data_IF_012233760901
#
_entry.id   IF_012233760901
#
_cell.length_a   1.000
_cell.length_b   1.000
_cell.length_c   1.000
_cell.angle_alpha   90.00
_cell.angle_beta   90.00
_cell.angle_gamma   90.00
#
_symmetry.space_group_name_H-M   'P 1'
#
loop_
_entity.id
_entity.type
_entity.pdbx_description
1 polymer ?
#
# COMPACT_ATOMS: atom_id res chain seq x y z
N UNK A 1 -31.61 64.23 -14.31
CA UNK A 1 -30.50 63.65 -12.63
C UNK A 1 -30.54 62.10 -12.44
N UNK A 2 -31.74 61.27 -12.72
CA UNK A 2 -31.75 60.16 -12.11
C UNK A 2 -30.98 58.54 -13.16
N UNK A 3 -30.90 58.99 -14.32
CA UNK A 3 -30.99 57.99 -15.31
C UNK A 3 -29.20 57.71 -15.21
N UNK A 4 -28.25 58.87 -14.81
CA UNK A 4 -26.65 58.91 -14.98
C UNK A 4 -26.93 58.03 -13.14
N UNK A 5 -27.39 58.23 -12.44
CA UNK A 5 -27.07 57.21 -11.05
C UNK A 5 -27.12 55.99 -11.16
N UNK A 6 -27.97 55.46 -11.95
CA UNK A 6 -28.30 54.32 -11.86
C UNK A 6 -27.38 53.21 -12.46
N UNK A 7 -26.60 53.92 -14.04
CA UNK A 7 -25.46 53.08 -14.47
C UNK A 7 -24.36 53.28 -14.25
N UNK A 8 -24.12 54.00 -12.83
CA UNK A 8 -22.96 53.92 -11.92
C UNK A 8 -22.82 53.08 -11.05
N UNK A 9 -23.98 52.63 -10.47
CA UNK A 9 -24.87 51.65 -9.64
C UNK A 9 -24.20 50.19 -10.61
N UNK A 10 -24.83 49.89 -11.64
CA UNK A 10 -25.24 48.67 -11.87
C UNK A 10 -23.65 48.49 -12.46
N UNK A 11 -22.95 49.17 -12.79
CA UNK A 11 -21.44 49.22 -13.41
C UNK A 11 -20.22 48.64 -11.94
N UNK A 12 -20.51 49.33 -10.89
CA UNK A 12 -19.91 49.25 -9.46
C UNK A 12 -19.91 47.48 -8.93
N UNK A 13 -21.84 46.77 -9.24
CA UNK A 13 -22.18 45.47 -9.25
C UNK A 13 -21.46 44.01 -9.72
N UNK A 14 -21.13 45.28 -10.57
CA UNK A 14 -20.02 43.83 -11.75
C UNK A 14 -18.98 43.37 -11.60
N UNK A 15 -18.17 44.58 -11.27
CA UNK A 15 -16.86 44.40 -11.00
C UNK A 15 -16.50 44.03 -9.81
N UNK A 16 -17.68 44.38 -8.60
CA UNK A 16 -17.70 43.57 -7.51
C UNK A 16 -17.39 42.03 -7.38
N UNK A 17 -18.56 41.61 -8.27
CA UNK A 17 -18.48 39.85 -8.51
C UNK A 17 -16.90 39.27 -9.29
N UNK A 18 -16.71 40.24 -9.85
CA UNK A 18 -15.38 39.85 -10.44
C UNK A 18 -13.82 39.79 -9.53
N UNK A 19 -13.43 39.85 -8.45
CA UNK A 19 -12.84 40.37 -7.65
C UNK A 19 -12.76 38.71 -6.41
N UNK A 20 -13.10 37.94 -6.90
CA UNK A 20 -12.86 36.43 -6.21
C UNK A 20 -12.37 35.42 -7.14
N UNK A 21 -11.40 35.65 -7.58
CA UNK A 21 -10.26 34.17 -8.11
C UNK A 21 -9.18 34.78 -8.36
N UNK A 22 -8.84 35.78 -6.96
CA UNK A 22 -7.51 35.78 -6.96
C UNK A 22 -6.25 34.45 -6.40
N UNK A 23 -5.90 33.55 -7.95
CA UNK A 23 -5.65 32.26 -7.19
C UNK A 23 -3.85 32.97 -6.89
N UNK A 24 -3.42 32.50 -6.08
CA UNK A 24 -2.21 32.39 -5.58
C UNK A 24 -1.51 33.30 -6.56
N UNK A 25 -1.08 33.77 -7.49
CA UNK A 25 -0.42 34.09 -8.65
C UNK A 25 0.85 34.25 -7.97
N UNK A 26 1.85 33.37 -8.24
CA UNK A 26 3.42 33.23 -8.14
C UNK A 26 3.80 32.21 -6.96
N UNK A 27 3.22 31.06 -7.02
CA UNK A 27 3.68 30.38 -5.38
C UNK A 27 3.60 29.29 -6.40
N UNK A 28 3.14 28.74 -6.91
CA UNK A 28 2.84 27.57 -7.62
C UNK A 28 2.39 27.46 -8.91
N UNK A 29 2.97 26.42 -9.72
CA UNK A 29 3.02 24.86 -9.00
C UNK A 29 4.25 24.81 -8.11
N UNK A 30 4.33 23.23 -7.30
CA UNK A 30 5.06 22.96 -6.83
C UNK A 30 5.18 21.26 -6.56
N UNK A 31 6.10 20.91 -7.06
CA UNK A 31 6.45 19.53 -7.32
C UNK A 31 7.60 18.97 -6.48
N UNK A 32 7.40 17.88 -5.29
CA UNK A 32 8.17 17.07 -4.57
C UNK A 32 8.18 15.59 -4.92
N UNK A 33 9.49 15.13 -4.67
CA UNK A 33 9.32 13.81 -4.89
C UNK A 33 10.51 12.66 -4.01
N UNK A 34 10.93 11.73 -3.52
CA UNK A 34 11.44 10.95 -3.23
C UNK A 34 12.62 10.86 -4.07
N UNK A 35 14.06 10.94 -3.31
CA UNK A 35 15.40 10.49 -3.92
C UNK A 35 15.40 11.46 -5.60
N UNK A 36 16.88 11.70 -5.76
CA UNK A 36 16.91 12.65 -6.67
C UNK A 36 16.28 12.21 -7.89
N UNK A 37 15.45 11.68 -8.15
CA UNK A 37 14.39 11.77 -9.38
C UNK A 37 14.01 13.01 -10.33
N UNK A 38 15.23 13.60 -10.95
CA UNK A 38 15.16 14.82 -10.97
C UNK A 38 14.44 15.09 -12.56
N UNK A 39 14.42 13.97 -14.05
CA UNK A 39 13.84 13.63 -14.51
C UNK A 39 12.28 13.75 -14.25
N UNK A 40 11.39 12.96 -13.47
CA UNK A 40 10.67 12.56 -12.99
C UNK A 40 9.82 13.68 -11.98
N UNK A 41 10.38 14.69 -11.37
CA UNK A 41 10.02 15.92 -10.81
C UNK A 41 10.00 16.68 -12.10
N UNK A 42 10.85 16.83 -13.00
CA UNK A 42 10.83 17.96 -14.64
C UNK A 42 9.25 17.72 -15.12
N UNK A 43 9.34 16.47 -15.39
CA UNK A 43 7.94 15.80 -16.17
C UNK A 43 6.71 16.23 -15.35
N UNK A 44 6.76 15.87 -13.30
CA UNK A 44 5.30 15.88 -13.25
C UNK A 44 5.07 18.28 -12.94
N UNK A 45 6.80 18.73 -12.99
CA UNK A 45 6.82 20.22 -12.80
C UNK A 45 6.06 20.57 -14.36
N UNK A 46 6.23 20.14 -15.46
CA UNK A 46 5.79 20.58 -16.67
C UNK A 46 4.51 20.57 -17.02
N UNK A 47 4.17 19.62 -16.96
CA UNK A 47 2.40 19.35 -16.60
C UNK A 47 1.85 20.30 -16.05
N UNK A 48 2.37 20.32 -15.01
CA UNK A 48 1.41 21.39 -13.76
C UNK A 48 1.80 22.46 -14.47
N UNK A 49 3.22 23.18 -15.17
CA UNK A 49 3.03 24.61 -15.83
C UNK A 49 2.08 24.72 -16.61
N UNK A 50 2.00 23.65 -17.61
CA UNK A 50 1.15 23.43 -18.95
C UNK A 50 -0.61 23.71 -18.37
N UNK A 51 -1.05 23.83 -17.34
CA UNK A 51 -2.02 24.00 -16.80
C UNK A 51 -2.90 22.43 -16.23
N UNK A 52 -1.89 21.39 -16.18
CA UNK A 52 -2.35 20.13 -15.81
C UNK A 52 -3.29 20.14 -14.32
N UNK A 53 -4.45 19.52 -14.22
CA UNK A 53 -4.57 18.80 -12.81
C UNK A 53 -3.72 18.31 -12.04
N UNK A 54 -3.42 18.57 -10.32
CA UNK A 54 -2.34 18.02 -9.15
C UNK A 54 -2.34 16.56 -9.64
N UNK A 55 -3.64 15.86 -10.07
CA UNK A 55 -3.78 14.30 -10.16
C UNK A 55 -2.74 13.62 -11.33
N UNK A 56 -3.09 14.71 -12.49
CA UNK A 56 -2.59 14.25 -14.07
C UNK A 56 -1.03 14.92 -14.07
N UNK A 57 -0.83 15.81 -12.90
CA UNK A 57 0.84 16.29 -13.18
C UNK A 57 1.49 15.06 -11.99
N UNK A 58 0.87 14.57 -11.19
CA UNK A 58 1.51 13.13 -10.50
C UNK A 58 1.82 12.15 -11.16
N UNK A 59 0.54 12.02 -11.99
CA UNK A 59 0.80 10.97 -13.05
C UNK A 59 2.04 10.84 -13.90
N UNK A 60 1.87 12.09 -14.75
CA UNK A 60 3.38 12.40 -15.42
C UNK A 60 4.48 12.36 -15.32
N UNK A 61 4.66 13.14 -13.80
CA UNK A 61 6.10 12.35 -13.40
C UNK A 61 6.39 11.24 -12.60
N UNK A 62 5.60 10.49 -12.12
CA UNK A 62 5.70 8.84 -11.58
C UNK A 62 5.58 7.99 -13.17
N UNK A 63 4.99 8.57 -14.26
CA UNK A 63 5.19 7.45 -15.49
C UNK A 63 6.43 8.09 -16.06
N UNK A 64 6.78 8.85 -16.01
CA UNK A 64 8.37 9.34 -16.84
C UNK A 64 9.38 8.60 -15.68
N UNK A 65 9.09 8.29 -14.38
CA UNK A 65 10.27 7.37 -13.70
C UNK A 65 9.93 5.86 -13.66
N UNK A 66 8.49 5.70 -14.18
CA UNK A 66 7.99 4.12 -14.61
C UNK A 66 8.83 3.95 -16.24
N UNK A 67 8.92 4.86 -17.09
CA UNK A 67 9.60 4.55 -17.86
C UNK A 67 11.12 4.66 -18.12
N UNK A 68 11.71 5.93 -17.58
CA UNK A 68 13.35 5.89 -17.30
C UNK A 68 13.91 5.06 -16.61
N UNK A 69 13.16 3.95 -15.62
CA UNK A 69 13.36 3.18 -14.90
C UNK A 69 14.26 3.58 -13.64
N UNK A 70 14.00 4.36 -13.27
CA UNK A 70 14.84 5.24 -11.98
C UNK A 70 14.78 4.41 -10.78
N UNK A 71 14.84 3.06 -11.50
CA UNK A 71 14.35 2.20 -10.35
C UNK A 71 13.22 1.75 -10.08
N UNK A 72 12.45 2.14 -10.31
CA UNK A 72 10.84 1.92 -10.57
C UNK A 72 10.56 1.63 -12.10
N UNK A 73 9.86 0.88 -12.18
CA UNK A 73 9.10 0.08 -13.67
C UNK A 73 9.45 -1.53 -14.02
N UNK A 74 9.13 -1.34 -15.62
CA UNK A 74 9.55 -2.44 -16.36
C UNK A 74 11.20 -3.03 -15.92
N UNK A 75 11.39 -3.70 -15.29
CA UNK A 75 13.10 -3.86 -15.16
C UNK A 75 13.69 -4.32 -13.38
N UNK A 76 12.58 -3.50 -12.77
CA UNK A 76 12.26 -3.32 -11.34
C UNK A 76 12.47 -4.85 -10.96
N UNK A 77 12.78 -4.46 -9.43
CA UNK A 77 13.82 -5.41 -8.21
C UNK A 77 12.05 -7.17 -8.70
N UNK A 78 12.97 -8.15 -8.71
CA UNK A 78 11.50 -8.99 -8.61
C UNK A 78 11.46 -9.83 -7.72
N UNK A 79 10.75 -10.68 -7.73
CA UNK A 79 9.30 -11.39 -6.45
C UNK A 79 11.00 -12.81 -6.51
N UNK A 80 10.42 -13.48 -4.93
CA UNK A 80 10.92 -14.33 -5.18
C UNK A 80 11.22 -15.93 -6.24
N UNK A 81 9.89 -15.36 -7.36
CA UNK A 81 10.00 -16.35 -8.31
C UNK A 81 10.68 -15.89 -9.82
N UNK A 82 11.49 -14.84 -9.68
CA UNK A 82 11.94 -13.78 -10.66
C UNK A 82 11.48 -12.73 -11.69
N UNK A 83 9.63 -12.92 -10.47
CA UNK A 83 8.84 -11.70 -11.78
C UNK A 83 8.96 -10.64 -11.28
N UNK A 84 8.91 -9.60 -11.78
CA UNK A 84 8.68 -7.94 -11.64
C UNK A 84 7.14 -7.71 -11.96
N UNK A 85 6.71 -7.39 -10.70
CA UNK A 85 5.09 -6.86 -10.62
C UNK A 85 5.15 -5.16 -9.81
N UNK A 86 4.13 -4.33 -10.35
CA UNK A 86 4.22 -3.19 -10.02
C UNK A 86 3.03 -2.85 -9.10
N UNK A 87 3.13 -2.12 -8.07
CA UNK A 87 2.20 -1.10 -7.07
C UNK A 87 2.11 -0.01 -7.29
N UNK A 88 1.37 0.83 -7.37
CA UNK A 88 0.97 2.30 -7.24
C UNK A 88 -0.27 2.61 -6.64
N UNK A 89 -0.47 3.78 -6.52
CA UNK A 89 -1.49 4.49 -5.68
C UNK A 89 -1.41 6.24 -6.21
N UNK A 90 -2.53 6.58 -6.76
CA UNK A 90 -3.09 7.70 -6.69
C UNK A 90 -4.00 8.43 -5.97
N UNK A 91 -3.98 9.44 -5.16
CA UNK A 91 -4.64 10.21 -4.28
C UNK A 91 -5.25 11.59 -4.79
N UNK A 92 -6.53 12.06 -4.92
CA UNK A 92 -6.73 13.18 -5.06
C UNK A 92 -6.66 14.23 -3.92
N UNK A 93 -6.20 15.15 -3.42
CA UNK A 93 -6.49 15.82 -2.10
C UNK A 93 -7.40 16.81 -1.69
N UNK A 94 -8.16 16.94 -2.55
CA UNK A 94 -9.49 17.88 -2.92
C UNK A 94 -10.70 16.85 -2.89
N UNK A 95 -10.50 15.69 -3.12
CA UNK A 95 -12.03 14.87 -3.59
C UNK A 95 -11.67 13.85 -2.44
N UNK A 96 -10.61 13.87 -2.18
CA UNK A 96 -10.22 12.28 -1.07
C UNK A 96 -10.57 10.93 -2.18
N UNK A 97 -10.67 10.98 -3.32
CA UNK A 97 -10.85 9.90 -4.39
C UNK A 97 -9.20 9.13 -4.18
N UNK A 98 -9.07 8.24 -3.72
CA UNK A 98 -8.40 7.35 -4.59
C UNK A 98 -8.32 5.95 -5.09
N UNK A 99 -7.00 5.91 -5.98
CA UNK A 99 -6.98 4.58 -7.14
C UNK A 99 -6.07 3.94 -6.54
N UNK A 100 -5.86 2.53 -6.88
CA UNK A 100 -4.88 2.00 -6.83
C UNK A 100 -4.58 0.68 -7.53
N UNK A 101 -3.40 0.05 -7.92
CA UNK A 101 -3.32 -0.61 -7.75
C UNK A 101 -2.04 -1.57 -7.53
N UNK A 102 -2.03 -3.15 -7.13
CA UNK A 102 -1.01 -3.95 -6.13
C UNK A 102 -0.69 -5.30 -7.44
N UNK A 103 0.32 -5.93 -6.74
CA UNK A 103 0.82 -7.02 -7.60
C UNK A 103 0.50 -6.50 -9.35
N UNK A 104 0.77 -5.49 -9.73
CA UNK A 104 -0.08 -5.56 -11.15
C UNK A 104 1.19 -6.11 -11.96
N UNK A 105 0.66 -7.10 -12.82
CA UNK A 105 1.44 -7.27 -13.65
C UNK A 105 1.31 -7.11 -15.35
N UNK A 106 1.87 -7.13 -16.41
CA UNK A 106 2.18 -6.72 -17.63
C UNK A 106 1.78 -5.79 -18.27
N UNK A 107 1.29 -4.47 -17.37
CA UNK A 107 1.48 -3.82 -17.57
C UNK A 107 2.37 -2.33 -17.28
N UNK A 108 2.91 -1.94 -17.96
CA UNK A 108 3.83 -0.92 -17.78
C UNK A 108 4.04 0.40 -17.24
N UNK A 109 2.84 1.06 -16.85
CA UNK A 109 2.60 2.13 -16.55
C UNK A 109 1.77 2.21 -15.82
N UNK A 110 2.04 1.76 -14.03
CA UNK A 110 0.89 1.67 -12.63
C UNK A 110 0.61 2.56 -12.22
N UNK A 111 1.02 3.84 -12.70
CA UNK A 111 0.21 5.12 -11.94
C UNK A 111 -0.87 5.34 -12.95
N UNK A 112 -0.97 5.45 -14.41
CA UNK A 112 -2.19 5.80 -15.15
C UNK A 112 -2.92 4.31 -14.61
N UNK A 113 -2.98 3.15 -14.19
CA UNK A 113 -3.46 2.27 -13.76
C UNK A 113 -4.21 2.32 -12.62
N UNK A 114 -3.64 3.13 -11.66
CA UNK A 114 -4.16 3.50 -10.45
C UNK A 114 -5.16 4.59 -10.74
N UNK A 115 -4.59 6.21 -11.77
CA UNK A 115 -5.92 6.30 -11.75
C UNK A 115 -7.14 6.38 -12.92
N UNK A 116 -6.97 5.30 -13.40
CA UNK A 116 -7.74 4.53 -13.85
C UNK A 116 -8.64 3.74 -12.91
N UNK A 117 -8.31 3.28 -12.04
CA UNK A 117 -8.77 2.71 -10.94
C UNK A 117 -10.22 3.84 -10.53
N UNK A 118 -9.04 4.65 -10.21
CA UNK A 118 -10.04 5.73 -9.52
C UNK A 118 -10.93 6.40 -10.13
N UNK A 119 -10.66 6.67 -11.91
CA UNK A 119 -12.08 7.90 -12.59
C UNK A 119 -12.91 6.28 -13.07
N UNK A 120 -12.82 5.29 -12.94
CA UNK A 120 -13.63 4.32 -13.75
C UNK A 120 -13.98 3.21 -12.95
N UNK A 121 -13.86 2.99 -11.50
CA UNK A 121 -14.68 2.63 -10.83
C UNK A 121 -15.02 2.84 -9.51
N UNK A 122 -15.64 2.13 -8.51
CA UNK A 122 -16.30 2.44 -7.17
C UNK A 122 -15.28 1.82 -6.60
N UNK A 123 -14.11 1.30 -6.79
CA UNK A 123 -13.51 0.48 -6.22
C UNK A 123 -12.11 1.42 -5.47
N UNK A 124 -11.78 1.24 -4.47
CA UNK A 124 -10.28 2.14 -4.35
C UNK A 124 -8.91 1.60 -4.55
N UNK A 125 -8.91 -0.17 -4.74
CA UNK A 125 -7.88 -1.01 -5.22
C UNK A 125 -7.77 -2.20 -6.17
N UNK A 126 -7.44 -2.47 -7.05
CA UNK A 126 -7.13 -3.98 -7.77
C UNK A 126 -6.37 -4.34 -7.61
N UNK A 127 -6.07 -5.75 -7.67
CA UNK A 127 -4.47 -6.44 -7.33
C UNK A 127 -4.60 -7.46 -8.41
N UNK A 128 -3.41 -7.97 -8.17
CA UNK A 128 -2.70 -8.82 -9.40
C UNK A 128 -3.17 -8.34 -11.24
N UNK A 129 -3.56 -10.10 -11.73
CA UNK A 129 -3.67 -10.27 -12.96
C UNK A 129 -5.30 -9.27 -12.94
N UNK A 130 -5.68 -9.41 -11.97
CA UNK A 130 -7.65 -8.43 -12.70
C UNK A 130 -6.93 -7.25 -12.53
N UNK A 131 -6.51 -6.64 -11.79
CA UNK A 131 -5.91 -5.53 -12.26
C UNK A 131 -5.35 -4.99 -13.41
N UNK A 132 -4.40 -6.03 -13.87
CA UNK A 132 -3.84 -6.11 -15.55
C UNK A 132 -4.85 -5.66 -16.37
N UNK A 133 -5.95 -7.31 -16.62
CA UNK A 133 -7.26 -7.04 -17.34
C UNK A 133 -8.20 -6.17 -17.39
N UNK A 134 -8.43 -5.42 -16.18
CA UNK A 134 -8.70 -4.33 -16.13
C UNK A 134 -7.69 -2.40 -16.74
N UNK A 135 -6.64 -2.31 -16.76
CA UNK A 135 -6.19 -1.70 -16.93
C UNK A 135 -5.75 -1.88 -18.76
N UNK A 136 -6.16 -2.94 -19.04
CA UNK A 136 -5.61 -3.50 -20.49
C UNK A 136 -7.07 -3.29 -21.18
N UNK A 137 -8.17 -3.77 -20.33
CA UNK A 137 -9.70 -3.04 -21.02
C UNK A 137 -9.75 -1.59 -21.15
N UNK A 138 -9.21 -0.67 -20.46
CA UNK A 138 -9.68 0.79 -20.30
C UNK A 138 -7.91 1.40 -21.47
N UNK A 139 -7.71 0.70 -21.94
CA UNK A 139 -6.90 0.89 -23.19
C UNK A 139 -5.43 0.79 -22.99
N UNK A 140 -4.69 0.44 -21.95
CA UNK A 140 -3.15 0.66 -21.66
C UNK A 140 -2.75 -0.17 -22.26
N UNK A 141 -1.54 -0.58 -22.81
CA UNK A 141 -0.53 -1.20 -23.31
C UNK A 141 -0.40 -2.69 -22.70
N UNK A 142 -0.58 -4.03 -23.19
CA UNK A 142 -0.25 -4.99 -22.63
C UNK A 142 -0.71 -6.12 -23.31
N UNK A 143 -0.84 -7.43 -23.02
CA UNK A 143 0.30 -7.88 -21.66
C UNK A 143 1.68 -7.71 -21.96
N UNK A 144 2.66 -7.49 -21.29
CA UNK A 144 4.15 -7.54 -21.67
C UNK A 144 5.11 -7.46 -20.57
N UNK A 145 5.77 -8.55 -20.79
CA UNK A 145 6.81 -9.25 -19.52
C UNK A 145 7.41 -7.61 -19.05
N UNK A 146 7.50 -7.72 -17.49
CA UNK A 146 7.96 -6.25 -17.14
C UNK A 146 9.29 -6.88 -16.84
N UNK A 147 9.84 -8.03 -16.62
CA UNK A 147 11.06 -8.46 -16.13
C UNK A 147 11.71 -8.41 -17.23
N UNK A 148 13.04 -7.28 -16.54
CA UNK A 148 14.21 -7.56 -17.74
C UNK A 148 15.66 -8.37 -17.78
N UNK A 149 16.33 -8.84 -18.45
CA UNK A 149 17.68 -9.39 -18.23
C UNK A 149 18.18 -9.37 -17.16
N UNK A 150 18.41 -7.75 -17.01
CA UNK A 150 18.74 -7.58 -15.29
C UNK A 150 18.63 -7.96 -14.03
N UNK A 151 17.11 -8.10 -14.25
CA UNK A 151 16.20 -8.41 -12.87
C UNK A 151 16.64 -9.65 -13.13
N UNK A 152 16.40 -10.30 -14.08
CA UNK A 152 16.48 -12.55 -13.93
C UNK A 152 17.98 -12.70 -13.71
N UNK A 153 19.23 -11.74 -13.81
CA UNK A 153 20.34 -12.07 -13.54
C UNK A 153 20.46 -12.03 -12.35
N UNK A 154 19.98 -10.87 -11.29
CA UNK A 154 20.15 -10.45 -10.08
C UNK A 154 19.40 -11.67 -9.33
N UNK A 155 18.41 -12.28 -9.89
CA UNK A 155 17.30 -13.41 -9.43
C UNK A 155 18.13 -14.73 -9.70
N UNK A 156 18.58 -14.91 -10.25
CA UNK A 156 19.61 -16.12 -10.58
C UNK A 156 20.67 -16.04 -9.71
N UNK A 157 21.51 -14.62 -9.68
CA UNK A 157 22.57 -14.60 -8.70
C UNK A 157 22.55 -15.28 -7.30
N UNK A 158 21.20 -14.82 -7.07
CA UNK A 158 20.32 -14.72 -5.33
C UNK A 158 20.00 -16.14 -5.37
N UNK A 159 19.23 -16.74 -5.97
CA UNK A 159 19.33 -18.24 -6.41
C UNK A 159 20.79 -19.16 -5.77
N UNK A 160 21.55 -18.93 -6.97
CA UNK A 160 23.10 -19.33 -6.91
C UNK A 160 23.38 -19.17 -5.05
N UNK A 161 23.03 -17.79 -5.01
CA UNK A 161 23.61 -17.31 -3.35
C UNK A 161 22.53 -18.38 -2.70
N UNK A 162 21.76 -19.27 -2.19
CA UNK A 162 21.06 -20.23 -1.59
C UNK A 162 19.89 -19.13 -1.39
N UNK A 163 19.38 -18.72 -1.95
CA UNK A 163 18.14 -17.62 -1.49
C UNK A 163 18.50 -16.71 -0.26
N UNK A 164 19.13 -16.38 -0.10
CA UNK A 164 19.69 -15.32 1.20
C UNK A 164 20.20 -13.57 0.36
N UNK A 165 20.17 -13.05 0.97
CA UNK A 165 19.07 -12.95 2.06
C UNK A 165 17.17 -12.80 1.74
N UNK A 166 16.54 -13.67 2.23
CA UNK A 166 15.01 -13.97 2.40
C UNK A 166 14.55 -12.99 2.99
N UNK A 167 12.71 -12.93 3.21
CA UNK A 167 11.96 -12.75 4.23
C UNK A 167 11.21 -13.38 4.46
N UNK A 168 11.55 -14.48 4.93
CA UNK A 168 11.22 -16.05 5.64
C UNK A 168 11.69 -15.89 6.36
N UNK A 169 11.08 -16.38 7.91
CA UNK A 169 11.49 -16.40 9.22
C UNK A 169 10.61 -17.29 9.76
N UNK A 170 11.36 -17.97 10.98
CA UNK A 170 10.83 -19.17 11.40
C UNK A 170 10.77 -20.78 10.67
N UNK A 171 10.82 -20.99 9.77
CA UNK A 171 10.77 -21.85 8.83
C UNK A 171 11.85 -22.29 8.33
N UNK A 172 11.88 -23.71 7.82
CA UNK A 172 12.88 -25.16 7.22
C UNK A 172 12.81 -25.20 5.72
N UNK A 173 13.09 -24.56 5.31
CA UNK A 173 13.35 -24.65 3.66
C UNK A 173 13.34 -26.46 3.03
N UNK A 174 12.80 -27.01 2.21
CA UNK A 174 12.31 -28.40 1.84
C UNK A 174 13.87 -28.65 0.95
N UNK A 175 13.85 -27.55 0.30
CA UNK A 175 15.21 -27.67 -0.69
C UNK A 175 16.47 -26.10 -0.29
N UNK A 176 17.05 -25.85 -0.80
CA UNK A 176 17.54 -24.66 -0.76
C UNK A 176 17.38 -23.32 -0.93
N UNK A 177 15.86 -23.40 -1.42
CA UNK A 177 15.32 -22.43 -1.86
C UNK A 177 13.35 -22.28 -1.36
N UNK A 178 13.17 -23.37 -0.70
CA UNK A 178 11.63 -23.84 0.09
C UNK A 178 11.22 -25.10 -0.96
N UNK A 179 10.26 -25.31 -1.71
CA UNK A 179 9.06 -24.97 -0.38
C UNK A 179 9.27 -24.53 1.23
N UNK A 180 8.68 -23.68 2.07
CA UNK A 180 9.36 -23.32 3.45
C UNK A 180 8.16 -24.15 4.28
N UNK A 181 8.81 -24.20 5.45
CA UNK A 181 7.83 -25.18 6.51
C UNK A 181 8.05 -24.76 7.87
N UNK A 182 7.42 -24.48 9.13
CA UNK A 182 7.48 -23.93 10.14
C UNK A 182 8.66 -25.16 10.75
N UNK A 183 9.45 -24.28 11.27
CA UNK A 183 10.08 -25.27 12.66
C UNK A 183 9.80 -26.09 13.52
N UNK A 184 8.71 -25.32 13.84
CA UNK A 184 7.88 -25.52 15.21
C UNK A 184 6.59 -26.26 14.30
N UNK A 185 5.77 -26.99 14.10
CA UNK A 185 4.11 -27.07 12.77
C UNK A 185 3.41 -27.37 14.72
N UNK A 186 2.26 -26.06 14.46
CA UNK A 186 1.69 -26.45 15.69
C UNK A 186 0.61 -28.08 15.70
N UNK A 187 1.19 -28.58 17.19
CA UNK A 187 0.90 -29.74 17.73
C UNK A 187 -0.66 -29.47 17.54
N UNK A 188 -1.00 -30.17 16.51
CA UNK A 188 -2.39 -30.73 15.92
C UNK A 188 -3.19 -30.50 17.56
N UNK A 189 -4.52 -29.15 17.16
CA UNK A 189 -5.05 -29.51 18.49
C UNK A 189 -6.01 -30.33 18.30
N UNK A 190 -6.12 -31.15 19.26
CA UNK A 190 -7.45 -31.73 20.32
C UNK A 190 -7.25 -31.83 21.62
N UNK A 191 -7.35 -31.49 22.52
CA UNK A 191 -7.20 -32.00 24.05
C UNK A 191 -8.47 -33.41 24.39
N UNK A 192 -7.66 -33.97 24.81
CA UNK A 192 -8.08 -34.61 25.50
C UNK A 192 -8.54 -34.71 26.99
N UNK A 193 -9.42 -34.42 27.55
CA UNK A 193 -9.93 -34.04 28.75
C UNK A 193 -9.85 -35.56 29.13
N UNK A 194 -8.60 -36.66 29.87
CA UNK A 194 -8.85 -37.38 30.16
C UNK A 194 -8.90 -37.42 31.85
N UNK A 195 -10.48 -37.63 31.50
CA UNK A 195 -10.98 -38.06 33.44
C UNK A 195 -9.77 -39.24 33.76
N UNK A 196 -9.62 -38.53 34.93
CA UNK A 196 -8.56 -39.93 35.42
C UNK A 196 -9.30 -40.99 35.91
N UNK A 197 -9.54 -42.27 35.31
CA UNK A 197 -9.95 -43.78 35.93
C UNK A 197 -8.59 -44.11 36.41
N UNK A 198 -8.00 -43.23 38.10
CA UNK A 198 -7.01 -44.06 38.43
C UNK A 198 -7.69 -43.82 40.61
N UNK A 199 -7.31 -45.20 41.13
CA UNK A 199 -7.88 -45.00 42.41
C UNK A 199 -7.12 -43.55 42.96
N UNK A 200 -7.76 -42.95 43.94
CA UNK A 200 -6.92 -42.72 45.21
C UNK A 200 -6.21 -43.55 46.34
N UNK A 201 -5.23 -42.84 46.36
CA UNK A 201 -3.97 -43.47 47.89
C UNK A 201 -3.26 -42.71 48.28
N UNK A 202 -3.67 -42.14 49.41
CA UNK A 202 -2.22 -41.15 50.24
C UNK A 202 -1.43 -41.51 50.81
N UNK A 203 -0.35 -41.20 50.70
CA UNK A 203 0.62 -41.48 51.51
C UNK A 203 1.97 -40.53 51.31
N UNK A 204 2.10 -39.55 52.52
CA UNK A 204 3.30 -38.67 52.62
C UNK A 204 4.83 -39.09 51.96
N UNK A 205 5.58 -38.31 51.32
CA UNK A 205 6.94 -37.27 52.19
C UNK A 205 7.66 -37.02 51.62
N UNK A 206 8.29 -35.70 52.20
CA UNK A 206 8.97 -34.92 51.91
C UNK A 206 10.00 -34.50 50.71
N UNK A 207 10.19 -33.87 49.56
CA UNK A 207 11.40 -33.12 49.46
C UNK A 207 11.66 -32.25 48.43
N UNK A 208 11.69 -30.53 49.04
CA UNK A 208 11.77 -29.48 48.31
C UNK A 208 12.89 -29.84 46.99
N UNK A 209 12.85 -29.63 46.02
CA UNK A 209 13.59 -29.38 44.91
C UNK A 209 13.00 -27.55 44.29
N UNK A 210 13.82 -26.94 44.47
CA UNK A 210 13.37 -25.74 44.11
C UNK A 210 13.87 -26.22 42.19
N UNK A 211 13.05 -25.88 41.50
CA UNK A 211 13.23 -25.76 39.47
C UNK A 211 12.90 -24.49 39.31
N UNK A 212 14.36 -23.86 39.18
CA UNK A 212 14.29 -22.45 38.64
C UNK A 212 14.30 -22.65 37.16
N UNK A 213 13.37 -21.72 36.59
CA UNK A 213 13.32 -21.98 35.33
C UNK A 213 14.67 -20.82 35.26
N UNK A 214 15.78 -21.61 34.57
CA UNK A 214 16.70 -21.90 33.50
C UNK A 214 16.07 -20.60 32.35
N UNK A 215 16.63 -19.41 32.45
CA UNK A 215 16.52 -18.45 31.32
C UNK A 215 17.47 -18.94 30.02
N UNK A 216 17.19 -19.45 29.43
CA UNK A 216 17.90 -20.39 28.27
C UNK A 216 18.22 -19.26 27.40
N UNK A 217 19.54 -18.91 27.01
CA UNK A 217 20.33 -18.12 26.49
C UNK A 217 19.50 -17.00 25.64
N UNK A 218 19.47 -16.16 25.88
CA UNK A 218 19.30 -15.14 24.65
C UNK A 218 20.68 -15.09 23.87
N UNK A 219 20.39 -15.84 22.36
CA UNK A 219 20.72 -15.84 21.58
C UNK A 219 20.14 -14.50 20.92
N UNK A 220 21.35 -13.47 20.65
CA UNK A 220 21.60 -12.20 19.85
C UNK A 220 21.58 -12.66 18.32
N UNK A 221 21.02 -13.03 17.74
CA UNK A 221 20.27 -13.58 16.18
C UNK A 221 19.88 -11.77 15.87
N UNK A 222 20.67 -11.00 15.46
CA UNK A 222 20.79 -9.85 14.90
C UNK A 222 19.89 -10.62 13.43
N UNK A 223 19.00 -10.42 13.40
CA UNK A 223 18.37 -10.52 12.06
C UNK A 223 18.75 -9.47 11.14
N UNK A 224 19.92 -9.18 10.70
CA UNK A 224 19.87 -8.60 9.14
C UNK A 224 19.07 -8.21 8.12
N UNK A 225 17.98 -7.16 8.53
CA UNK A 225 17.03 -6.97 7.61
C UNK A 225 17.38 -6.91 6.40
N UNK A 226 16.45 -8.08 5.37
CA UNK A 226 17.17 -8.30 3.99
C UNK A 226 17.21 -6.32 3.33
N UNK A 227 18.24 -6.23 3.15
CA UNK A 227 18.88 -4.64 2.81
C UNK A 227 18.07 -3.77 1.72
N UNK A 228 17.34 -3.19 2.33
CA UNK A 228 16.90 -1.50 2.06
C UNK A 228 18.17 -0.71 1.64
N UNK A 229 18.95 -0.81 0.97
CA UNK A 229 20.48 0.09 0.59
C UNK A 229 19.97 1.25 -0.01
N UNK A 230 21.13 2.10 -0.32
CA UNK A 230 21.23 2.76 -1.25
C UNK A 230 21.29 2.93 -2.00
N UNK A 231 20.93 1.63 -2.83
CA UNK A 231 21.37 0.75 -4.22
C UNK A 231 20.09 0.42 -4.53
N UNK A 232 19.38 0.26 -3.54
CA UNK A 232 17.95 -0.82 -4.15
C UNK A 232 16.85 0.28 -3.64
N UNK A 233 16.29 1.19 -4.16
CA UNK A 233 14.99 2.09 -3.63
C UNK A 233 13.86 2.49 -4.48
N UNK A 234 13.66 0.91 -4.72
CA UNK A 234 12.32 1.07 -5.98
C UNK A 234 11.16 1.16 -5.75
N UNK A 235 11.38 2.69 -4.99
CA UNK A 235 9.90 3.54 -4.89
C UNK A 235 10.18 4.93 -4.95
N UNK A 236 9.63 5.48 -6.05
CA UNK A 236 8.78 6.93 -5.70
C UNK A 236 7.47 7.49 -5.39
N UNK A 237 7.56 8.09 -4.29
CA UNK A 237 6.41 8.80 -4.40
C UNK A 237 6.82 10.32 -4.33
N UNK A 238 5.75 11.08 -5.01
CA UNK A 238 5.82 12.19 -5.83
C UNK A 238 4.23 13.25 -4.93
N UNK A 239 4.36 14.10 -4.65
CA UNK A 239 3.20 15.53 -4.61
C UNK A 239 3.47 16.42 -5.18
N UNK A 240 2.42 17.09 -6.13
CA UNK A 240 2.10 18.27 -6.42
C UNK A 240 0.99 19.11 -6.16
N UNK A 241 1.32 20.19 -5.82
CA UNK A 241 0.41 21.40 -6.00
C UNK A 241 0.35 21.54 -7.18
N UNK A 242 -0.53 22.34 -8.02
CA UNK A 242 -0.93 22.58 -8.95
C UNK A 242 -1.23 24.35 -8.58
N UNK A 243 -1.07 25.22 -10.09
CA UNK A 243 -1.14 26.20 -10.01
C UNK A 243 -3.10 26.99 -9.35
N UNK A 244 -3.90 26.12 -9.08
CA UNK A 244 -4.69 26.33 -8.39
C UNK A 244 -4.81 26.29 -7.04
N UNK A 245 -3.60 25.76 -6.93
CA UNK A 245 -3.57 25.30 -5.17
C UNK A 245 -4.02 23.62 -5.08
N UNK A 246 -4.63 23.01 -5.55
CA UNK A 246 -4.59 21.64 -5.28
C UNK A 246 -4.24 20.98 -5.19
N UNK A 247 -4.10 19.61 -4.36
CA UNK A 247 -2.69 19.00 -3.73
C UNK A 247 -3.16 17.63 -4.19
N UNK A 248 -2.41 16.84 -5.02
CA UNK A 248 -2.29 15.02 -5.12
C UNK A 248 -0.84 14.64 -4.85
N UNK A 249 -1.32 13.23 -4.53
CA UNK A 249 -0.29 12.36 -4.51
C UNK A 249 0.17 11.32 -5.06
N UNK A 250 1.12 10.77 -5.64
CA UNK A 250 1.10 9.20 -6.38
C UNK A 250 2.73 8.47 -5.92
N UNK A 251 2.17 7.05 -5.85
CA UNK A 251 3.60 6.75 -5.11
C UNK A 251 3.49 5.39 -6.34
N UNK A 252 4.33 4.77 -7.19
CA UNK A 252 4.77 3.60 -7.89
C UNK A 252 6.26 2.86 -7.35
N UNK A 253 5.77 1.84 -7.09
CA UNK A 253 7.02 0.62 -6.25
C UNK A 253 6.86 -0.36 -7.21
N UNK A 254 8.13 -1.16 -7.35
CA UNK A 254 8.08 -2.53 -7.51
C UNK A 254 7.96 -3.56 -6.30
N UNK A 255 7.76 -2.66 -5.37
CA UNK A 255 8.31 -3.55 -4.05
C UNK A 255 9.38 -3.90 -3.58
N UNK A 256 9.87 -5.06 -2.47
CA UNK A 256 11.17 -5.29 -2.17
C UNK A 256 11.79 -6.07 -2.94
N UNK A 257 13.38 -6.53 -3.28
CA UNK A 257 13.50 -7.26 -3.89
C UNK A 257 13.03 -8.55 -3.45
N UNK A 258 13.31 -9.66 -3.90
CA UNK A 258 12.80 -11.03 -3.23
C UNK A 258 11.90 -11.14 -2.29
N UNK A 259 10.95 -10.10 -2.98
CA UNK A 259 9.38 -10.54 -2.07
C UNK A 259 9.09 -11.76 -2.29
N UNK A 260 8.35 -12.48 -1.11
CA UNK A 260 7.84 -13.56 -1.08
C UNK A 260 6.52 -13.16 -1.52
N UNK A 261 5.95 -13.95 -2.86
CA UNK A 261 4.80 -13.95 -3.54
C UNK A 261 4.23 -14.42 -2.50
N UNK A 262 2.57 -13.59 -2.30
CA UNK A 262 2.10 -14.06 -1.13
C UNK A 262 0.66 -13.43 -1.09
N UNK A 263 -0.40 -13.99 -0.77
CA UNK A 263 -1.93 -13.52 -0.93
C UNK A 263 -1.98 -11.57 0.42
N UNK A 264 -2.60 -10.97 -0.51
CA UNK A 264 -2.82 -9.76 0.12
C UNK A 264 -4.23 -10.27 1.44
N UNK A 265 -4.57 -10.63 2.86
CA UNK A 265 -5.49 -10.46 3.56
C UNK A 265 -5.89 -8.81 3.48
N UNK A 266 -6.74 -8.05 2.49
CA UNK A 266 -7.60 -7.00 3.46
C UNK A 266 -7.94 -7.28 4.47
N UNK A 267 -7.27 -6.71 5.71
CA UNK A 267 -7.37 -6.48 6.93
C UNK A 267 -8.82 -5.42 6.98
N UNK A 268 -10.15 -6.27 6.79
CA UNK A 268 -11.04 -5.00 7.51
C UNK A 268 -11.44 -5.90 8.52
N UNK A 269 -11.33 -5.09 9.82
CA UNK A 269 -11.72 -5.55 10.97
C UNK A 269 -13.01 -5.36 10.87
N UNK A 270 -13.87 -6.37 10.85
CA UNK A 270 -15.36 -6.71 10.71
C UNK A 270 -15.17 -6.94 12.17
N UNK A 271 -15.58 -5.88 13.02
CA UNK A 271 -16.29 -6.00 14.69
C UNK A 271 -17.54 -6.66 14.14
N UNK A 272 -17.72 -7.98 13.67
CA UNK A 272 -19.01 -8.35 14.03
C UNK A 272 -19.75 -8.13 15.57
N UNK A 273 -19.88 -6.74 16.00
CA UNK A 273 -21.18 -6.61 16.38
C UNK A 273 -22.60 -7.42 16.63
N UNK A 274 -22.75 -8.53 17.29
CA UNK A 274 -23.82 -9.09 17.47
C UNK A 274 -24.98 -8.44 18.22
N UNK A 275 -25.53 -7.58 17.49
CA UNK A 275 -27.34 -7.36 17.91
C UNK A 275 -27.99 -8.15 17.75
N UNK A 276 -28.09 -9.05 19.31
CA UNK A 276 -29.23 -9.58 19.75
C UNK A 276 -30.50 -8.66 19.47
N UNK A 277 -31.45 -8.93 18.88
CA UNK A 277 -32.59 -8.18 18.94
C UNK A 277 -33.70 -9.78 18.29
N UNK A 278 -34.36 -9.66 19.46
CA UNK A 278 -35.38 -10.96 19.95
C UNK A 278 -36.75 -10.88 19.03
N UNK A 279 -36.74 -11.91 18.75
CA UNK A 279 -38.61 -12.21 18.62
C UNK A 279 -39.22 -12.50 17.05
N UNK A 280 -39.36 -13.42 16.80
CA UNK A 280 -40.37 -13.77 15.71
C UNK A 280 -40.61 -13.09 14.07
N UNK A 281 -39.25 -13.65 13.48
CA UNK A 281 -40.22 -14.45 12.12
C UNK A 281 -38.95 -15.08 11.28
N UNK A 282 -38.99 -16.38 11.37
CA UNK A 282 -38.05 -16.89 10.12
C UNK A 282 -38.86 -17.65 9.04
N UNK A 283 -39.05 -17.65 8.00
CA UNK A 283 -39.14 -18.57 6.54
C UNK A 283 -39.50 -17.48 5.59
N UNK A 284 -39.07 -17.90 4.40
CA UNK A 284 -38.76 -17.23 2.97
C UNK A 284 -37.85 -16.05 3.01
N UNK A 285 -36.31 -16.32 2.56
CA UNK A 285 -35.73 -16.15 2.25
C UNK A 285 -34.86 -16.90 0.93
N UNK A 286 -34.67 -17.57 0.30
CA UNK A 286 -33.67 -18.76 0.05
C UNK A 286 -34.63 -19.06 -1.91
N UNK A 287 -35.36 -18.00 -2.31
CA UNK A 287 -35.36 -18.84 -3.66
C UNK A 287 -35.27 -17.69 -4.59
N UNK A 288 -35.06 -16.42 -4.41
CA UNK A 288 -34.63 -15.40 -5.47
C UNK A 288 -33.56 -14.56 -5.55
N UNK A 289 -32.19 -15.33 -5.73
CA UNK A 289 -31.03 -15.47 -6.01
C UNK A 289 -30.34 -16.34 -7.43
N UNK A 290 -31.95 -16.76 -7.95
CA UNK A 290 -31.34 -17.50 -8.87
C UNK A 290 -31.96 -17.34 -10.73
N UNK A 291 -32.18 -16.05 -10.85
CA UNK A 291 -33.14 -15.74 -11.89
C UNK A 291 -32.67 -14.59 -12.40
N UNK A 292 -31.49 -13.91 -12.50
CA UNK A 292 -30.87 -12.42 -13.11
C UNK A 292 -29.10 -12.78 -13.94
N UNK A 293 -28.81 -14.09 -13.92
CA UNK A 293 -27.79 -14.64 -14.53
C UNK A 293 -27.69 -15.62 -15.69
N UNK A 294 -28.03 -15.15 -16.90
CA UNK A 294 -28.13 -16.14 -17.66
C UNK A 294 -26.10 -16.89 -17.78
N UNK A 295 -26.08 -17.33 -17.06
CA UNK A 295 -24.86 -18.84 -17.17
C UNK A 295 -25.63 -20.36 -17.40
N UNK A 296 -24.91 -20.58 -18.60
CA UNK A 296 -25.49 -21.68 -19.43
C UNK A 296 -24.77 -22.86 -18.03
N UNK A 297 -25.81 -23.48 -17.63
CA UNK A 297 -25.99 -24.77 -17.28
C UNK A 297 -24.82 -26.13 -17.46
N UNK A 298 -23.61 -25.41 -17.06
CA UNK A 298 -23.02 -27.05 -17.27
C UNK A 298 -23.34 -27.84 -16.35
N UNK A 299 -23.94 -29.22 -16.22
CA UNK A 299 -23.81 -30.28 -15.55
C UNK A 299 -22.45 -31.17 -15.18
N UNK A 300 -22.30 -30.69 -14.21
CA UNK A 300 -21.58 -31.99 -13.60
C UNK A 300 -21.77 -32.71 -12.32
N UNK A 301 -20.99 -33.80 -12.50
CA UNK A 301 -21.07 -35.13 -11.92
C UNK A 301 -20.75 -34.95 -10.53
N UNK A 302 -21.83 -35.33 -9.36
CA UNK A 302 -22.18 -35.13 -7.99
C UNK A 302 -20.46 -35.97 -7.09
N UNK A 303 -19.27 -36.23 -7.92
CA UNK A 303 -18.25 -37.18 -7.41
C UNK A 303 -17.25 -35.91 -6.96
N UNK A 304 -17.57 -34.57 -7.05
CA UNK A 304 -16.59 -34.07 -6.71
C UNK A 304 -16.87 -32.98 -5.44
N UNK A 305 -18.18 -32.84 -4.16
CA UNK A 305 -18.40 -32.11 -3.55
C UNK A 305 -17.80 -32.63 -2.01
N UNK A 306 -17.97 -31.38 -1.14
CA UNK A 306 -17.41 -32.18 0.25
C UNK A 306 -18.33 -31.94 0.82
N UNK A 307 -19.27 -32.68 1.63
CA UNK A 307 -20.24 -32.71 2.56
C UNK A 307 -19.54 -32.53 3.79
N UNK A 308 -20.52 -31.37 4.32
CA UNK A 308 -20.37 -30.90 5.48
C UNK A 308 -22.00 -30.84 6.44
N UNK A 309 -22.30 -31.36 6.83
CA UNK A 309 -23.03 -31.77 8.37
C UNK A 309 -23.09 -31.17 9.65
N UNK A 310 -24.30 -30.13 9.64
CA UNK A 310 -23.84 -29.66 10.79
C UNK A 310 -25.12 -29.82 11.49
N UNK A 311 -25.22 -30.35 13.11
CA UNK A 311 -26.32 -30.31 13.71
C UNK A 311 -26.43 -29.25 15.08
N UNK A 312 -27.80 -28.38 14.70
CA UNK A 312 -28.25 -27.65 16.31
C UNK A 312 -29.62 -28.21 16.69
N UNK A 313 -29.77 -28.18 17.62
CA UNK A 313 -30.96 -28.42 18.20
C UNK A 313 -31.61 -29.57 17.72
N UNK A 314 -31.13 -31.21 17.49
CA UNK A 314 -32.13 -32.10 16.87
C UNK A 314 -32.29 -31.75 15.50
N UNK A 315 -31.81 -30.42 14.65
CA UNK A 315 -32.08 -30.55 13.32
C UNK A 315 -30.84 -30.69 12.40
N UNK A 316 -30.81 -31.53 11.68
CA UNK A 316 -29.30 -31.83 10.51
C UNK A 316 -29.50 -30.95 9.23
N UNK A 317 -28.06 -30.44 8.98
CA UNK A 317 -28.37 -29.61 7.76
C UNK A 317 -27.29 -30.27 6.98
N UNK A 318 -27.39 -30.23 6.11
CA UNK A 318 -26.65 -30.59 4.87
C UNK A 318 -26.28 -29.81 3.75
N UNK A 319 -24.72 -29.87 3.73
CA UNK A 319 -24.46 -28.39 2.62
C UNK A 319 -23.35 -29.43 2.18
N UNK A 320 -23.35 -28.93 0.83
CA UNK A 320 -23.04 -29.28 -0.72
C UNK A 320 -21.72 -28.54 -1.10
N UNK A 321 -20.48 -28.40 -0.55
CA UNK A 321 -19.54 -27.55 -1.33
C UNK A 321 -18.85 -27.88 -2.16
N UNK A 322 -18.76 -27.36 -3.60
CA UNK A 322 -17.80 -27.82 -4.81
C UNK A 322 -16.46 -27.46 -4.22
N UNK A 323 -15.87 -28.86 -4.74
CA UNK A 323 -14.03 -28.28 -4.89
C UNK A 323 -13.98 -27.75 -5.47
N UNK A 324 -14.02 -26.87 -6.56
CA UNK A 324 -13.46 -25.74 -7.30
C UNK A 324 -14.20 -24.53 -6.76
N UNK A 325 -13.72 -24.35 -5.54
CA UNK A 325 -13.51 -23.44 -5.51
C UNK A 325 -12.59 -22.58 -6.44
N UNK A 326 -12.89 -21.54 -7.33
CA UNK A 326 -12.33 -21.02 -7.79
C UNK A 326 -11.01 -20.06 -7.26
N UNK A 327 -10.44 -20.68 -6.43
CA UNK A 327 -8.90 -20.02 -5.99
C UNK A 327 -8.09 -19.88 -7.08
N UNK A 328 -8.51 -18.62 -8.06
CA UNK A 328 -7.05 -18.07 -8.56
C UNK A 328 -6.40 -17.69 -7.38
N UNK A 329 -5.34 -18.39 -8.08
CA UNK A 329 -3.93 -18.28 -7.18
C UNK A 329 -3.61 -17.07 -7.38
N UNK A 330 -3.58 -15.83 -6.84
CA UNK A 330 -2.56 -14.81 -6.70
C UNK A 330 -1.84 -14.81 -6.00
N UNK A 331 -0.71 -15.00 -6.59
CA UNK A 331 0.55 -15.18 -5.90
C UNK A 331 1.27 -13.77 -5.58
N UNK A 332 0.81 -13.02 -4.70
CA UNK A 332 2.19 -11.62 -4.78
C UNK A 332 2.07 -11.14 -3.50
N UNK A 333 3.00 -10.39 -2.76
CA UNK A 333 3.20 -9.73 -1.99
C UNK A 333 3.00 -8.07 -2.05
N UNK A 334 2.53 -7.32 -1.62
CA UNK A 334 2.53 -5.91 -1.76
C UNK A 334 2.77 -5.22 -0.50
N UNK A 335 3.64 -3.73 -0.78
CA UNK A 335 3.93 -3.50 -0.06
C UNK A 335 3.23 -2.03 0.82
N UNK A 336 3.63 -1.07 1.91
CA UNK A 336 3.27 0.13 1.78
C UNK A 336 2.65 0.99 0.15
N UNK A 337 3.19 0.60 -0.42
CA UNK A 337 3.39 1.42 -2.31
C UNK A 337 1.43 1.89 -2.53
N UNK A 338 1.02 0.97 -2.84
CA UNK A 338 -0.67 1.14 -3.11
C UNK A 338 -1.10 1.43 -1.94
N UNK A 339 -0.60 1.52 -0.81
CA UNK A 339 -1.76 1.49 0.30
C UNK A 339 -1.84 3.35 1.04
N UNK A 340 -2.97 4.61 0.50
CA UNK A 340 -3.30 5.37 1.21
C UNK A 340 -3.05 5.86 2.51
N UNK A 341 -2.36 6.64 2.74
CA UNK A 341 -1.59 6.99 4.21
C UNK A 341 -0.62 6.28 4.75
N UNK A 342 -0.25 5.42 4.25
CA UNK A 342 1.30 4.66 4.47
C UNK A 342 2.11 5.49 3.21
N UNK A 343 2.79 5.19 2.26
CA UNK A 343 3.08 5.66 1.19
C UNK A 343 2.79 7.03 0.79
N UNK A 344 1.38 7.48 0.45
CA UNK A 344 1.39 8.83 0.37
C UNK A 344 -0.10 9.37 1.01
N UNK A 345 -0.14 10.73 1.38
CA UNK A 345 -1.22 10.86 1.39
C UNK A 345 -1.38 12.44 1.05
N UNK A 346 -2.44 13.15 0.78
CA UNK A 346 -2.85 14.85 0.51
C UNK A 346 -4.08 15.02 0.79
N UNK A 347 -4.10 15.66 1.39
CA UNK A 347 -5.19 16.53 1.43
C UNK A 347 -4.90 18.33 0.90
N UNK A 348 -5.67 18.97 0.35
CA UNK A 348 -6.08 20.40 -0.16
C UNK A 348 -5.75 21.15 1.17
N UNK A 349 -6.85 21.45 2.15
CA UNK A 349 -6.71 21.97 2.97
C UNK A 349 -5.38 22.31 4.04
N UNK A 350 -4.74 20.76 4.18
CA UNK A 350 -3.38 20.50 5.15
C UNK A 350 -2.23 20.87 3.98
N UNK A 351 -2.19 19.65 3.31
CA UNK A 351 -0.92 19.23 2.43
C UNK A 351 -0.53 17.79 2.04
N UNK A 352 0.41 17.50 2.18
CA UNK A 352 1.12 16.57 1.55
C UNK A 352 1.78 15.62 2.16
N UNK A 353 2.30 14.38 2.16
CA UNK A 353 3.72 13.16 2.46
C UNK A 353 3.48 12.36 1.37
N UNK A 354 4.97 11.84 0.98
CA UNK A 354 5.16 10.63 0.41
C UNK A 354 6.47 9.83 1.54
N UNK A 355 6.33 8.70 0.93
CA UNK A 355 7.37 7.77 1.74
C UNK A 355 8.28 6.50 0.80
N UNK A 356 9.51 6.34 1.65
CA UNK A 356 10.18 5.10 0.76
C UNK A 356 10.94 4.73 1.80
N UNK A 357 11.15 3.34 1.93
CA UNK A 357 11.71 2.26 2.77
C UNK A 357 10.98 1.12 2.87
N UNK A 358 10.93 0.38 4.62
CA UNK A 358 10.75 -0.25 4.84
C UNK A 358 8.94 -0.79 4.40
N UNK A 359 8.37 -0.98 3.70
CA UNK A 359 7.00 -1.34 3.34
C UNK A 359 6.33 -2.13 4.51
N UNK A 360 7.07 -3.28 4.75
CA UNK A 360 6.42 -3.83 5.83
C UNK A 360 5.90 -3.11 7.39
N UNK A 361 7.07 -2.51 7.57
CA UNK A 361 7.14 -1.61 8.37
C UNK A 361 6.35 -0.13 8.26
N UNK A 362 6.38 0.36 7.69
CA UNK A 362 5.86 1.45 7.24
C UNK A 362 4.13 1.28 7.09
N UNK A 363 3.75 0.71 6.75
CA UNK A 363 2.38 0.21 6.51
C UNK A 363 1.37 0.30 8.10
N UNK A 364 2.27 -0.66 8.96
CA UNK A 364 1.27 -0.74 10.21
C UNK A 364 1.20 0.96 10.87
N UNK A 365 2.16 2.02 10.69
CA UNK A 365 1.85 2.98 11.47
C UNK A 365 1.29 4.25 10.78
N UNK A 366 1.22 4.04 9.35
CA UNK A 366 0.47 4.92 8.08
C UNK A 366 1.33 6.34 8.22
N UNK A 367 2.49 6.18 8.41
CA UNK A 367 3.30 7.78 8.71
C UNK A 367 3.01 8.66 7.72
N UNK A 368 2.32 8.84 6.73
CA UNK A 368 1.69 9.77 6.08
C UNK A 368 0.47 10.46 5.83
N UNK A 369 -0.67 9.25 6.59
CA UNK A 369 -1.64 10.11 7.09
C UNK A 369 -1.17 10.77 8.35
N UNK A 370 -0.49 10.17 8.99
CA UNK A 370 -0.04 10.62 10.74
C UNK A 370 0.57 12.20 10.46
N UNK A 371 1.56 12.09 9.39
CA UNK A 371 1.59 13.63 9.02
C UNK A 371 0.95 14.19 8.39
N UNK A 372 0.15 14.20 7.59
CA UNK A 372 -0.67 15.37 7.29
C UNK A 372 -1.75 15.78 8.54
N UNK A 373 -2.24 14.87 9.45
CA UNK A 373 -3.25 15.10 10.13
C UNK A 373 -1.96 16.09 11.50
N UNK A 374 -0.63 16.07 11.58
CA UNK A 374 -0.16 16.06 12.73
C UNK A 374 0.33 17.71 12.03
N UNK A 375 0.21 18.02 10.82
CA UNK A 375 0.06 19.23 10.00
C UNK A 375 -0.96 20.03 10.35
N UNK A 376 -2.25 18.97 10.30
CA UNK A 376 -3.83 19.61 10.47
C UNK A 376 -3.94 20.79 11.90
N UNK A 377 -3.30 19.43 13.05
CA UNK A 377 -3.06 20.08 14.28
C UNK A 377 -2.19 21.14 14.45
N UNK A 378 -1.26 21.73 13.54
CA UNK A 378 -0.84 23.14 13.54
C UNK A 378 0.80 22.75 13.54
N UNK A 379 1.05 21.28 13.71
CA UNK A 379 3.04 21.16 13.53
C UNK A 379 3.41 21.54 12.12
N UNK A 380 4.23 22.08 12.11
CA UNK A 380 5.30 22.15 10.98
C UNK A 380 5.71 20.95 9.79
N UNK A 381 5.95 21.11 8.76
CA UNK A 381 6.71 19.61 7.92
C UNK A 381 7.60 18.82 8.95
N UNK A 382 8.43 19.54 9.27
CA UNK A 382 9.64 19.02 9.46
C UNK A 382 9.27 18.75 10.86
N UNK A 383 8.67 18.85 11.65
CA UNK A 383 8.30 18.17 13.26
C UNK A 383 7.11 17.35 12.81
N UNK A 384 6.37 17.63 12.03
CA UNK A 384 5.72 16.04 11.54
C UNK A 384 6.36 15.11 11.29
N UNK A 385 6.80 15.48 10.15
CA UNK A 385 7.94 14.15 9.51
C UNK A 385 8.66 13.49 10.58
N UNK A 386 9.77 14.50 11.32
CA UNK A 386 10.48 13.49 12.69
C UNK A 386 9.13 13.13 13.29
N UNK A 387 8.41 13.28 13.66
CA UNK A 387 7.82 12.75 15.00
C UNK A 387 7.07 11.41 14.33
N UNK A 388 6.95 11.46 13.00
CA UNK A 388 6.16 9.79 12.53
C UNK A 388 7.70 9.23 12.01
N UNK A 389 8.83 9.48 11.57
CA UNK A 389 9.80 8.46 11.87
C UNK A 389 10.17 7.97 12.82
N UNK A 390 10.29 8.96 14.19
CA UNK A 390 10.30 8.54 15.27
C UNK A 390 9.58 7.80 16.22
N UNK A 391 8.05 8.03 15.98
CA UNK A 391 7.32 6.77 16.65
C UNK A 391 7.96 5.28 15.95
N UNK A 392 7.77 5.23 14.65
CA UNK A 392 8.43 3.96 13.97
C UNK A 392 9.96 3.34 14.91
N UNK A 393 10.33 4.63 14.65
CA UNK A 393 11.81 3.99 15.29
C UNK A 393 11.92 3.65 16.59
N UNK A 394 10.96 4.27 17.61
CA UNK A 394 10.82 3.65 19.01
C UNK A 394 10.38 2.31 19.05
N UNK A 395 9.50 1.31 17.69
CA UNK A 395 9.32 0.09 17.95
C UNK A 395 9.46 -0.51 17.34
N UNK A 396 10.05 -0.39 16.43
CA UNK A 396 11.47 -1.10 15.29
C UNK A 396 12.78 -0.16 15.58
N UNK A 397 13.67 -0.22 16.13
CA UNK A 397 14.80 0.74 15.98
C UNK A 397 15.74 0.08 14.87
N UNK A 398 15.86 -0.89 14.47
CA UNK A 398 16.36 -1.35 12.93
C UNK A 398 15.82 -0.77 11.93
N UNK A 399 14.77 -0.68 11.82
CA UNK A 399 13.90 -0.19 10.26
C UNK A 399 14.80 0.69 9.53
N UNK A 400 14.68 0.80 8.11
CA UNK A 400 15.10 1.63 7.49
C UNK A 400 13.72 2.65 6.85
N UNK A 401 13.86 3.83 6.80
CA UNK A 401 12.69 4.71 5.91
C UNK A 401 12.43 5.83 5.91
N UNK A 402 12.25 6.75 5.06
CA UNK A 402 11.79 7.72 5.09
C UNK A 402 10.60 8.74 4.35
N UNK A 403 10.25 9.94 4.51
CA UNK A 403 9.50 10.78 4.17
C UNK A 403 9.89 12.12 3.69
N UNK A 404 9.34 12.72 2.60
CA UNK A 404 8.87 14.43 2.86
C UNK A 404 7.56 14.26 3.32
N UNK A 405 7.33 15.84 3.36
CA UNK A 405 6.21 16.39 3.84
C UNK A 405 5.87 17.44 3.53
N UNK A 406 4.89 18.12 2.60
CA UNK A 406 4.47 19.36 2.44
C UNK A 406 3.57 19.84 2.94
N UNK A 407 3.05 21.47 3.30
CA UNK A 407 2.58 22.37 3.63
C UNK A 407 1.02 22.64 2.48
N UNK A 408 0.25 22.67 2.37
CA UNK A 408 -0.79 23.60 1.84
C UNK A 408 0.30 25.48 1.44
N UNK A 409 1.14 25.57 2.11
CA UNK A 409 1.98 26.97 1.83
C UNK A 409 2.85 26.76 1.31
N UNK A 410 3.59 25.43 0.28
CA UNK A 410 4.77 24.75 -0.15
C UNK A 410 6.00 24.98 0.81
N UNK A 411 5.59 25.01 2.41
CA UNK A 411 7.09 24.52 2.97
C UNK A 411 6.97 23.21 3.10
N UNK A 412 8.26 22.21 2.98
CA UNK A 412 8.43 21.30 2.49
C UNK A 412 9.87 20.68 3.81
N UNK A 413 9.87 19.64 3.86
CA UNK A 413 11.02 18.87 4.75
C UNK A 413 10.90 17.73 4.92
N UNK A 414 12.04 16.76 5.17
CA UNK A 414 11.97 15.44 5.57
C UNK A 414 12.77 15.30 6.66
N UNK A 415 12.25 13.90 6.66
CA UNK A 415 13.14 12.79 7.53
C UNK A 415 12.90 11.50 7.36
N UNK A 416 14.05 10.97 8.26
CA UNK A 416 14.85 9.78 8.08
C UNK A 416 15.50 8.83 9.12
N UNK A 417 15.17 7.59 9.10
CA UNK A 417 15.99 6.43 9.93
C UNK A 417 16.43 5.38 9.05
N UNK A 418 17.90 5.19 10.03
CA UNK A 418 18.67 4.44 9.02
C UNK A 418 19.21 4.30 7.94
N UNK A 419 19.08 5.27 7.31
CA UNK A 419 19.91 6.18 6.10
C UNK A 419 20.13 7.61 5.79
N UNK A 420 20.86 8.22 4.88
CA UNK A 420 20.48 9.05 4.09
C UNK A 420 19.64 9.27 3.32
N UNK A 421 18.40 10.36 3.53
CA UNK A 421 17.93 10.54 2.43
C UNK A 421 18.21 11.69 1.63
N UNK A 422 17.46 11.42 0.54
CA UNK A 422 17.46 12.63 -0.31
C UNK A 422 16.20 12.36 -1.32
N UNK A 423 15.69 13.79 -1.53
CA UNK A 423 14.01 14.29 -1.95
C UNK A 423 14.14 15.48 -3.01
N UNK A 424 13.87 15.59 -4.06
CA UNK A 424 14.15 16.53 -4.93
C UNK A 424 12.70 17.13 -4.93
N UNK A 425 12.71 18.46 -5.32
CA UNK A 425 11.94 19.84 -5.47
C UNK A 425 12.34 20.98 -6.48
N UNK A 426 10.89 20.87 -6.87
CA UNK A 426 10.85 22.17 -8.26
C UNK A 426 9.56 23.45 -7.75
N UNK A 427 9.72 24.10 -7.47
CA UNK A 427 9.09 25.55 -7.26
C UNK A 427 9.63 26.62 -8.34
N UNK A 428 8.59 27.52 -8.62
CA UNK A 428 9.03 28.95 -9.82
C UNK A 428 9.65 29.80 -9.22
N UNK A 429 10.31 29.90 -7.76
CA UNK A 429 11.51 30.40 -7.25
C UNK A 429 12.96 29.84 -7.90
N UNK A 430 12.99 28.61 -8.35
CA UNK A 430 14.37 27.86 -8.79
C UNK A 430 14.76 28.16 -9.86
N UNK A 431 16.01 27.54 -10.46
CA UNK A 431 16.35 27.74 -12.01
C UNK A 431 15.64 26.03 -12.63
N UNK A 432 16.03 24.79 -11.81
CA UNK A 432 15.62 23.95 -12.32
C UNK A 432 15.56 22.96 -10.89
N UNK A 433 15.23 21.70 -10.88
CA UNK A 433 15.23 21.21 -9.73
C UNK A 433 16.23 21.01 -8.79
N UNK A 434 15.63 20.94 -7.30
CA UNK A 434 17.07 21.03 -6.23
C UNK A 434 16.76 19.36 -5.59
N UNK A 435 18.10 19.27 -4.71
CA UNK A 435 17.92 18.23 -4.35
C UNK A 435 18.54 18.54 -2.81
N UNK A 436 17.40 17.85 -1.72
CA UNK A 436 17.65 18.15 -0.66
C UNK A 436 18.16 16.92 0.06
N UNK A 437 19.28 16.91 0.96
CA UNK A 437 19.78 15.88 1.91
C UNK A 437 19.22 15.64 3.43
N UNK A 438 18.79 15.06 4.14
CA UNK A 438 17.99 14.31 5.23
C UNK A 438 19.13 13.21 5.79
N UNK A 439 19.61 13.82 7.14
CA UNK A 439 20.58 12.93 7.85
C UNK A 439 19.62 12.17 8.41
N UNK A 440 19.92 10.90 8.90
CA UNK A 440 19.17 10.21 9.74
C UNK A 440 18.73 10.98 11.58
#
# INVERSE_FOLDING_TARGET
MGLLRNLLVTSLLLISSLSLVYGHAGKYPLVVSTWPFIDAVRAGWQAAQNGFSAVDSVVEGCSACEVLRCDVGPGGSPDENGETTLDALVMDGTTTEVGAVAAMRYVKDGIRAAKLVMRHTKHTLLVGEKASAFAISMGLPGPTNLSSPESIEKWIKWKDNGCEPNYWKNVLPANSCGPYHPKDPPSSVEGACSMGSGPYHPKDLSSSVEGACSMGSKDPIASSSPHISHKNHDTISMAVIDQMGHIAVGTSTNGATFKIPGRLPVFFLRFLVFHIVSSNFWSFCMASIALEFHASCVLFEESIARRISVSWDGVHYEMLVPRSSWIIELNFRVGDGPIAGSSAYADTEVGACGATGDGDVMMRFLPCYQVVESMRLGMSPKLAAKDAILRIARKYPDFVGAIFAVDKTGIHAGACHGWTFQYSVRSPGMEDVEVFTVLP
#
